data_IF_056230863543
#
_entry.id   IF_056230863543
#
_cell.length_a   1.000
_cell.length_b   1.000
_cell.length_c   1.000
_cell.angle_alpha   90.00
_cell.angle_beta   90.00
_cell.angle_gamma   90.00
#
_symmetry.space_group_name_H-M   'P 1'
#
loop_
_entity.id
_entity.type
_entity.pdbx_description
1 polymer ?
#
# COMPACT_ATOMS: atom_id res chain seq x y z
N UNK A 1 -4.43 1.32 -24.84
CA UNK A 1 -3.56 1.97 -24.29
C UNK A 1 -3.79 1.85 -22.64
N UNK A 2 -2.74 0.57 -21.83
CA UNK A 2 -2.85 0.39 -20.80
C UNK A 2 -3.27 1.26 -19.96
N UNK A 3 -4.16 0.69 -18.55
CA UNK A 3 -4.80 1.53 -17.52
C UNK A 3 -3.35 1.77 -16.36
N UNK A 4 -1.80 1.47 -16.97
CA UNK A 4 -1.10 1.62 -16.25
C UNK A 4 -0.61 2.65 -15.52
N UNK A 5 0.34 2.85 -14.25
CA UNK A 5 0.91 4.20 -13.77
C UNK A 5 1.90 4.54 -14.61
N UNK A 6 2.41 6.09 -14.84
CA UNK A 6 3.41 6.32 -15.40
C UNK A 6 4.23 6.37 -14.46
N UNK A 7 5.55 6.58 -14.77
CA UNK A 7 6.64 6.54 -13.74
C UNK A 7 6.77 7.71 -12.41
N UNK A 8 6.01 8.97 -12.72
CA UNK A 8 5.63 9.90 -11.89
C UNK A 8 4.40 9.94 -10.89
N UNK A 9 4.22 8.52 -10.77
CA UNK A 9 2.50 8.51 -10.23
C UNK A 9 3.30 6.98 -9.19
N UNK A 10 4.42 6.93 -9.00
CA UNK A 10 5.15 5.19 -8.10
C UNK A 10 4.89 5.84 -6.90
N UNK A 11 4.94 5.65 -5.92
CA UNK A 11 5.74 6.40 -4.65
C UNK A 11 5.88 4.72 -3.87
N UNK A 12 6.40 5.42 -2.60
CA UNK A 12 7.21 4.57 -1.52
C UNK A 12 7.11 3.23 -1.73
N UNK A 13 7.65 2.31 -2.03
CA UNK A 13 7.61 1.15 -2.49
C UNK A 13 7.81 0.05 -0.62
N UNK A 14 7.15 -1.16 -0.60
CA UNK A 14 7.76 -1.61 0.30
C UNK A 14 7.89 -3.46 -0.35
N UNK A 15 9.12 -3.99 0.17
CA UNK A 15 9.81 -5.01 -0.60
C UNK A 15 9.69 -6.06 0.45
N UNK A 16 9.17 -7.31 0.72
CA UNK A 16 9.02 -8.78 1.47
C UNK A 16 9.43 -9.76 0.84
N UNK A 17 10.65 -10.72 1.35
CA UNK A 17 10.53 -11.91 0.83
C UNK A 17 10.18 -12.91 1.86
N UNK A 18 9.26 -13.83 1.69
CA UNK A 18 8.81 -14.83 1.84
C UNK A 18 8.87 -16.16 0.59
N UNK A 19 9.31 -17.23 1.57
CA UNK A 19 9.15 -18.79 1.24
C UNK A 19 9.33 -18.93 -0.01
N UNK A 20 10.86 -18.15 -0.41
CA UNK A 20 11.49 -17.89 -1.65
C UNK A 20 11.33 -17.08 -2.96
N UNK A 21 10.12 -16.48 -2.56
CA UNK A 21 9.42 -14.96 -3.57
C UNK A 21 9.65 -14.09 -3.25
N UNK A 22 10.22 -12.46 -3.42
CA UNK A 22 9.83 -11.28 -3.53
C UNK A 22 8.80 -10.81 -3.69
N UNK A 23 7.75 -10.05 -3.02
CA UNK A 23 7.13 -9.68 -3.14
C UNK A 23 7.13 -7.84 -3.11
N UNK A 24 6.33 -6.90 -4.32
CA UNK A 24 6.86 -5.57 -3.77
C UNK A 24 5.36 -5.36 -3.80
N UNK A 25 5.25 -4.23 -2.83
CA UNK A 25 4.34 -3.35 -2.74
C UNK A 25 4.16 -1.77 -3.09
N UNK A 26 3.59 -0.96 -3.66
CA UNK A 26 3.97 0.16 -3.93
C UNK A 26 2.55 1.01 -4.21
N UNK A 27 2.66 2.10 -4.07
CA UNK A 27 1.65 3.55 -4.34
C UNK A 27 1.36 3.73 -5.23
N UNK A 28 -0.21 3.82 -6.38
CA UNK A 28 -0.11 4.52 -7.73
C UNK A 28 -0.53 5.50 -6.77
N UNK A 29 -0.21 7.19 -7.15
CA UNK A 29 -0.60 8.42 -7.24
C UNK A 29 -1.20 8.75 -8.37
N UNK A 30 -2.16 9.64 -8.74
CA UNK A 30 -2.72 10.22 -9.74
C UNK A 30 -3.74 11.20 -9.55
N UNK A 31 -3.31 12.56 -9.66
CA UNK A 31 -4.14 13.42 -9.43
C UNK A 31 -4.92 13.99 -10.70
N UNK A 32 -4.84 13.84 -11.60
CA UNK A 32 -5.37 14.64 -13.06
C UNK A 32 -6.32 14.78 -12.91
N UNK A 33 -6.85 15.60 -14.07
CA UNK A 33 -8.54 16.42 -14.06
C UNK A 33 -9.52 15.23 -14.53
N UNK A 34 -8.67 13.85 -14.87
CA UNK A 34 -9.38 13.33 -16.15
C UNK A 34 -9.16 11.87 -15.34
N UNK A 35 -8.60 11.68 -14.10
CA UNK A 35 -8.77 10.25 -13.76
C UNK A 35 -8.27 10.86 -12.06
N UNK A 36 -8.21 9.88 -11.05
CA UNK A 36 -7.69 10.28 -9.77
C UNK A 36 -7.47 8.52 -9.22
N UNK A 37 -6.58 8.19 -9.14
CA UNK A 37 -6.21 7.12 -8.72
C UNK A 37 -4.97 6.98 -6.79
N UNK A 38 -5.50 6.19 -6.10
CA UNK A 38 -4.75 6.18 -5.04
C UNK A 38 -5.14 4.94 -4.84
N UNK A 39 -3.68 3.92 -5.10
CA UNK A 39 -4.38 2.94 -4.53
C UNK A 39 -2.72 1.99 -4.17
N UNK A 40 -2.91 0.88 -3.42
CA UNK A 40 -1.63 0.03 -3.36
C UNK A 40 -1.90 -1.24 -4.73
N UNK A 41 -0.57 -1.10 -4.74
CA UNK A 41 -0.33 -2.94 -5.63
C UNK A 41 0.38 -3.43 -5.83
N UNK A 42 0.59 -4.97 -5.67
CA UNK A 42 1.17 -5.93 -5.61
C UNK A 42 2.11 -6.45 -6.35
N UNK A 43 2.92 -6.85 -6.39
CA UNK A 43 3.58 -7.53 -7.74
C UNK A 43 4.78 -9.18 -7.06
N UNK A 44 5.27 -9.44 -7.81
CA UNK A 44 6.04 -11.12 -7.15
C UNK A 44 6.97 -11.57 -8.03
N UNK A 45 8.06 -12.00 -7.45
CA UNK A 45 9.34 -12.04 -8.70
C UNK A 45 10.31 -13.53 -7.67
N UNK A 46 10.73 -14.23 -8.57
CA UNK A 46 11.25 -15.17 -7.87
C UNK A 46 13.17 -14.82 -7.84
N UNK A 47 13.10 -13.58 -8.29
CA UNK A 47 14.66 -12.68 -8.29
C UNK A 47 14.38 -11.13 -7.83
N UNK A 48 14.94 -10.97 -6.89
CA UNK A 48 14.75 -9.87 -6.27
C UNK A 48 15.26 -8.36 -7.19
N UNK A 49 15.72 -8.37 -8.30
CA UNK A 49 15.76 -7.82 -9.55
C UNK A 49 14.84 -7.92 -10.29
N UNK A 50 13.97 -8.64 -10.46
CA UNK A 50 12.75 -9.12 -10.95
C UNK A 50 13.36 -9.90 -12.35
N UNK A 51 12.01 -9.42 -13.15
CA UNK A 51 10.63 -8.89 -13.63
C UNK A 51 10.04 -9.59 -12.43
N UNK A 52 9.21 -8.72 -12.21
CA UNK A 52 8.22 -8.38 -11.15
C UNK A 52 6.70 -8.52 -12.13
N UNK A 53 5.99 -9.24 -11.35
CA UNK A 53 4.73 -9.83 -12.73
C UNK A 53 3.50 -9.85 -11.60
N UNK A 54 2.06 -9.02 -11.37
CA UNK A 54 0.84 -9.08 -10.74
C UNK A 54 0.22 -10.16 -10.92
N UNK A 55 0.03 -10.77 -9.56
CA UNK A 55 -0.56 -12.02 -9.55
C UNK A 55 -2.20 -12.15 -10.25
N UNK A 56 -2.35 -10.65 -10.05
CA UNK A 56 -3.89 -10.02 -9.92
C UNK A 56 -3.65 -8.77 -10.57
N UNK A 57 -4.20 -8.65 -11.79
CA UNK A 57 -4.69 -7.55 -12.71
C UNK A 57 -5.63 -6.93 -12.58
N UNK A 58 -6.48 -7.95 -12.61
CA UNK A 58 -8.06 -7.02 -12.21
C UNK A 58 -8.22 -6.48 -11.43
N UNK A 59 -7.50 -5.92 -10.02
CA UNK A 59 -7.93 -4.80 -9.18
C UNK A 59 -6.86 -4.63 -8.61
N UNK A 60 -6.83 -3.55 -8.22
CA UNK A 60 -6.69 -2.52 -7.05
C UNK A 60 -6.54 -3.50 -5.33
N UNK A 61 -5.12 -3.74 -5.00
CA UNK A 61 -5.16 -4.43 -3.62
C UNK A 61 -5.85 -3.51 -2.50
N UNK A 62 -5.75 -2.36 -2.29
CA UNK A 62 -6.22 -1.76 -1.66
C UNK A 62 -6.35 -0.20 -2.25
N UNK A 63 -7.19 0.68 -1.67
CA UNK A 63 -7.35 2.79 -2.03
C UNK A 63 -6.79 3.29 -1.14
N UNK A 64 -5.87 2.62 -0.40
CA UNK A 64 -5.16 3.51 0.59
C UNK A 64 -3.42 3.48 -0.33
N UNK A 65 -2.50 4.15 0.70
CA UNK A 65 -1.24 4.31 0.06
C UNK A 65 -0.17 3.87 1.39
N UNK A 66 1.33 4.08 0.71
CA UNK A 66 2.33 3.77 2.01
C UNK A 66 2.32 2.31 1.93
N UNK A 67 1.95 1.16 1.57
CA UNK A 67 1.90 0.17 2.03
C UNK A 67 3.22 -0.54 3.27
N UNK A 68 3.12 -0.89 4.24
CA UNK A 68 4.08 -1.72 5.28
C UNK A 68 3.76 -3.13 5.18
N UNK A 69 4.09 -4.24 5.08
CA UNK A 69 4.32 -5.47 5.08
C UNK A 69 4.76 -5.29 6.68
N UNK A 70 4.12 -6.36 7.52
CA UNK A 70 4.25 -6.47 8.61
C UNK A 70 4.42 -8.45 8.87
N UNK A 71 5.34 -9.23 9.37
CA UNK A 71 5.13 -10.34 9.66
C UNK A 71 5.13 -10.57 11.10
N UNK A 72 4.30 -11.06 12.29
CA UNK A 72 3.68 -11.06 13.62
C UNK A 72 4.67 -12.64 14.07
N UNK A 73 5.01 -12.70 15.29
CA UNK A 73 6.14 -14.41 15.66
C UNK A 73 5.18 -15.68 15.09
N UNK A 74 3.59 -15.22 15.18
CA UNK A 74 2.84 -16.21 14.56
C UNK A 74 3.10 -16.59 13.57
N UNK A 75 3.60 -15.75 12.53
CA UNK A 75 3.65 -15.78 10.87
C UNK A 75 2.53 -15.37 10.15
N UNK A 76 1.71 -14.48 11.30
CA UNK A 76 0.67 -14.03 10.60
C UNK A 76 1.28 -12.51 9.89
N UNK A 77 0.91 -12.01 8.60
CA UNK A 77 0.87 -11.13 7.74
C UNK A 77 -0.21 -9.98 8.24
N UNK A 78 0.57 -8.67 8.61
CA UNK A 78 -0.20 -7.69 8.22
C UNK A 78 0.34 -6.72 7.15
N UNK A 79 -0.66 -5.35 6.76
CA UNK A 79 -0.52 -4.38 6.36
C UNK A 79 -0.65 -3.43 6.52
N UNK A 80 -0.12 -2.26 6.96
CA UNK A 80 -0.32 -0.67 7.68
C UNK A 80 0.19 0.29 6.07
N UNK A 81 -1.30 0.71 6.37
CA UNK A 81 -1.56 1.94 5.17
C UNK A 81 -1.76 2.67 5.82
N UNK A 82 -1.81 3.98 4.60
CA UNK A 82 -2.09 5.46 5.12
C UNK A 82 -3.75 5.71 4.34
N UNK A 83 -4.49 6.85 4.70
CA UNK A 83 -5.52 7.34 4.38
C UNK A 83 -5.46 8.63 4.29
N UNK A 84 -5.48 9.05 3.18
CA UNK A 84 -4.96 10.97 3.27
C UNK A 84 -6.82 11.16 3.50
N UNK A 85 -6.26 12.26 5.01
CA UNK A 85 -7.57 12.97 5.31
C UNK A 85 -7.53 14.52 5.85
N UNK A 86 -7.92 14.76 7.29
CA UNK A 86 -7.50 15.84 7.57
C UNK A 86 -6.10 15.98 8.45
N UNK A 87 -5.23 15.67 7.78
CA UNK A 87 -4.04 14.92 8.10
C UNK A 87 -3.71 13.81 7.77
N UNK A 88 -2.91 12.81 8.44
CA UNK A 88 -2.89 11.49 7.53
C UNK A 88 -3.77 10.41 8.56
N UNK A 89 -4.56 9.60 8.45
CA UNK A 89 -5.04 8.02 9.06
C UNK A 89 -4.23 6.78 8.88
N UNK A 90 -3.52 6.26 9.69
CA UNK A 90 -3.09 4.44 9.42
C UNK A 90 -3.88 3.80 10.02
N UNK A 91 -3.89 2.78 8.84
CA UNK A 91 -4.57 1.62 8.88
C UNK A 91 -4.00 0.31 9.14
N UNK A 92 -4.43 -0.66 9.99
CA UNK A 92 -3.79 -1.87 10.05
C UNK A 92 -4.96 -3.02 9.58
N UNK A 93 -4.65 -3.88 8.08
CA UNK A 93 -5.55 -5.28 8.05
C UNK A 93 -4.60 -6.46 7.84
N UNK A 94 -5.32 -7.29 7.95
CA UNK A 94 -4.47 -8.90 8.19
C UNK A 94 -4.65 -9.17 6.99
N UNK A 95 -3.48 -10.11 6.65
CA UNK A 95 -3.62 -10.33 5.63
C UNK A 95 -3.43 -12.10 5.15
N UNK A 96 -4.37 -12.58 4.26
CA UNK A 96 -4.27 -14.45 4.13
C UNK A 96 -3.19 -14.76 3.46
N UNK A 97 -2.73 -13.88 2.71
CA UNK A 97 -1.41 -14.77 2.03
C UNK A 97 -0.61 -13.18 1.24
N UNK A 98 0.34 -13.03 0.80
CA UNK A 98 0.74 -11.71 0.43
C UNK A 98 0.54 -10.71 -0.10
N UNK A 99 -0.86 -11.93 -1.64
CA UNK A 99 -2.08 -11.15 -2.34
C UNK A 99 -3.38 -10.67 -1.94
N UNK A 100 -3.64 -11.20 -0.53
CA UNK A 100 -5.06 -10.77 -0.20
C UNK A 100 -5.09 -10.59 0.98
N UNK A 101 -6.18 -9.85 1.62
CA UNK A 101 -6.60 -9.42 2.58
C UNK A 101 -7.29 -10.32 3.91
N UNK A 102 -7.14 -10.42 4.62
CA UNK A 102 -8.65 -10.97 5.69
C UNK A 102 -9.60 -10.10 6.67
N UNK A 103 -10.26 -10.30 6.52
CA UNK A 103 -11.24 -9.18 7.46
C UNK A 103 -11.13 -8.04 6.95
N UNK A 104 -11.47 -7.05 7.86
CA UNK A 104 -11.77 -5.52 7.54
C UNK A 104 -10.68 -4.98 8.14
N UNK A 105 -10.36 -3.56 7.42
CA UNK A 105 -9.40 -2.84 7.91
C UNK A 105 -9.51 -2.09 9.60
N UNK A 106 -8.53 -1.63 10.03
CA UNK A 106 -8.80 -1.38 11.55
C UNK A 106 -8.14 -0.13 11.62
N UNK A 107 -8.54 0.98 12.26
CA UNK A 107 -7.70 2.38 12.35
C UNK A 107 -7.13 1.88 13.75
N UNK A 108 -5.82 2.22 13.29
CA UNK A 108 -4.88 2.60 14.26
C UNK A 108 -4.50 3.78 14.84
N UNK A 109 -4.03 4.36 14.37
CA UNK A 109 -3.86 6.15 14.44
C UNK A 109 -4.43 6.97 13.59
N UNK A 110 -4.66 8.49 13.97
CA UNK A 110 -5.35 9.34 13.19
C UNK A 110 -4.43 10.69 13.92
N UNK A 111 -4.29 11.64 13.00
CA UNK A 111 -3.85 12.82 13.40
C UNK A 111 -4.54 13.28 14.26
N UNK A 112 -4.13 14.58 15.57
CA UNK A 112 -5.55 14.63 16.20
C UNK A 112 -5.25 16.57 15.64
N UNK A 113 -6.08 17.09 15.92
CA UNK A 113 -6.31 18.26 15.63
C UNK A 113 -5.64 19.17 16.51
N UNK A 114 -5.50 20.64 16.03
CA UNK A 114 -4.60 21.46 17.21
C UNK A 114 -3.41 20.98 17.81
N UNK A 115 -2.56 19.67 17.36
CA UNK A 115 -1.51 18.95 17.66
C UNK A 115 -0.82 19.52 16.33
N UNK A 116 0.93 19.03 16.63
CA UNK A 116 1.88 19.35 15.44
C UNK A 116 1.69 18.12 14.16
N UNK A 117 0.93 17.21 14.58
CA UNK A 117 0.47 16.70 12.87
C UNK A 117 -0.66 17.30 11.96
N UNK A 118 -1.45 18.42 12.90
CA UNK A 118 -2.51 18.96 11.73
C UNK A 118 -1.82 20.44 11.89
N UNK A 119 -0.65 21.68 12.27
CA UNK A 119 -0.30 22.52 12.05
C UNK A 119 -0.10 23.11 10.46
N UNK A 120 -0.94 23.65 10.33
CA UNK A 120 -0.74 24.56 8.73
C UNK A 120 0.40 25.75 9.46
N UNK A 121 1.50 25.82 8.87
CA UNK A 121 2.41 27.31 9.33
C UNK A 121 1.69 28.11 8.51
N UNK A 122 1.61 29.42 9.09
CA UNK A 122 0.99 30.46 8.09
C UNK A 122 1.79 31.17 7.21
#
# INVERSE_FOLDING_TARGET
>A
RGSGAGDDQIHANDMFYLNGDFHLYWSVNYWGKDKHAVHIVHAQSKDVLGAYTEPNKKTWMDNRIDPKIFRDDDGQLYMYMVRFTDGNTIWGRKMKNPAEFAGEPVCQFASLPDTWETWITE
#
